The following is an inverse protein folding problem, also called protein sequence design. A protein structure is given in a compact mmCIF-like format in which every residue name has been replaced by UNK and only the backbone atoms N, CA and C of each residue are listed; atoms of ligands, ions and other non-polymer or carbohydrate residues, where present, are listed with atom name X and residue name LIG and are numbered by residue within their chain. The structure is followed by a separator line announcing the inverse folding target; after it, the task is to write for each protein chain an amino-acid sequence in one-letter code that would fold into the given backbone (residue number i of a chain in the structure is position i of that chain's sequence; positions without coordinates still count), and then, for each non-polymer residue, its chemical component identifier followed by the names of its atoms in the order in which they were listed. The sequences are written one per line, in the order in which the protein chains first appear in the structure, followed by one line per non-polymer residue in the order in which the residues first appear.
data_IF_794997447128
#
_entry.id   IF_794997447128
#
_cell.length_a   1.000
_cell.length_b   1.000
_cell.length_c   1.000
_cell.angle_alpha   90.00
_cell.angle_beta   90.00
_cell.angle_gamma   90.00
#
_symmetry.space_group_name_H-M   'P 1'
#
loop_
_entity.id
_entity.type
_entity.pdbx_description
1 polymer ?
#
# COMPACT_ATOMS: atom_id res chain seq x y z
N UNK A 1 2.56 5.79 -13.81
CA UNK A 1 2.53 4.44 -13.23
C UNK A 1 1.74 3.93 -12.93
N UNK A 2 2.27 2.31 -12.18
CA UNK A 2 1.35 1.23 -11.60
C UNK A 2 2.15 1.68 -9.67
N UNK A 3 0.78 2.16 -9.03
CA UNK A 3 1.45 2.28 -7.35
C UNK A 3 0.41 1.13 -6.91
N UNK A 4 1.28 0.79 -6.01
CA UNK A 4 0.67 -0.51 -5.04
C UNK A 4 0.33 0.56 -3.82
N UNK A 5 -0.75 -0.13 -3.03
CA UNK A 5 -1.40 0.31 -1.80
C UNK A 5 -1.72 -1.06 -1.08
N UNK A 6 -1.05 -0.74 -0.02
CA UNK A 6 -0.82 -1.78 1.05
C UNK A 6 -2.35 -1.19 2.20
N UNK A 7 -3.04 -1.83 2.56
CA UNK A 7 -4.30 -1.23 3.64
C UNK A 7 -4.93 -2.31 4.23
N UNK A 8 -6.00 -2.57 5.39
CA UNK A 8 -6.75 -3.00 5.87
C UNK A 8 -6.90 -4.24 5.04
N UNK A 9 -7.76 -5.03 5.03
CA UNK A 9 -8.57 -6.07 4.75
C UNK A 9 -9.66 -6.18 6.03
N UNK A 10 -9.29 -5.79 7.08
CA UNK A 10 -10.31 -6.13 8.25
C UNK A 10 -11.62 -5.55 8.03
N UNK A 11 -13.10 -6.13 8.55
CA UNK A 11 -14.38 -5.78 8.04
C UNK A 11 -14.13 -4.16 9.24
N UNK A 12 -14.05 -4.54 10.04
CA UNK A 12 -14.52 -3.52 11.48
C UNK A 12 -13.68 -2.23 11.59
N UNK A 13 -12.96 -1.61 10.60
CA UNK A 13 -11.97 -0.40 10.82
C UNK A 13 -13.52 0.57 10.26
N UNK A 14 -12.49 1.81 11.00
CA UNK A 14 -13.01 3.36 10.86
C UNK A 14 -13.97 3.52 9.48
N UNK A 15 -15.18 3.95 9.37
CA UNK A 15 -15.58 3.93 8.34
C UNK A 15 -14.51 5.63 7.89
N UNK A 16 -14.12 6.12 8.30
CA UNK A 16 -13.43 7.25 7.79
C UNK A 16 -11.75 6.92 6.85
N UNK A 17 -11.46 5.76 7.41
CA UNK A 17 -10.63 5.51 6.81
C UNK A 17 -10.75 4.23 5.68
N UNK A 18 -12.21 3.84 5.23
CA UNK A 18 -12.67 4.09 4.38
C UNK A 18 -12.89 4.36 2.94
N UNK A 19 -13.40 5.30 3.67
CA UNK A 19 -13.79 6.79 2.85
C UNK A 19 -12.58 7.26 2.37
N UNK A 20 -11.18 7.38 3.37
CA UNK A 20 -9.55 7.73 2.82
C UNK A 20 -8.91 6.59 1.70
N UNK A 21 -9.81 5.34 2.12
CA UNK A 21 -9.02 4.62 0.71
C UNK A 21 -9.48 4.85 -0.54
N UNK A 22 -10.82 4.85 -0.48
CA UNK A 22 -11.29 5.37 -1.58
C UNK A 22 -11.24 6.99 -2.08
N UNK A 23 -10.85 7.82 -1.27
CA UNK A 23 -10.15 9.43 -1.90
C UNK A 23 -8.80 8.60 -2.32
N UNK A 24 -8.07 8.06 -1.96
CA UNK A 24 -6.57 7.52 -2.48
C UNK A 24 -6.78 7.09 -3.74
N UNK A 25 -7.34 6.30 -4.07
CA UNK A 25 -7.50 5.24 -5.20
C UNK A 25 -8.26 6.64 -6.40
N UNK A 26 -9.01 7.30 -5.91
CA UNK A 26 -9.95 8.52 -6.66
C UNK A 26 -8.02 9.20 -7.39
N UNK A 27 -7.37 9.76 -6.42
CA UNK A 27 -6.43 10.86 -6.96
C UNK A 27 -5.15 9.83 -7.42
N UNK A 28 -5.38 8.30 -7.03
CA UNK A 28 -4.45 7.80 -8.25
C UNK A 28 -4.52 7.53 -9.61
N UNK A 29 -6.22 7.62 -9.86
CA UNK A 29 -6.35 7.91 -11.48
C UNK A 29 -6.51 8.92 -11.62
N UNK A 30 -6.61 10.23 -11.36
CA UNK A 30 -7.07 11.70 -11.42
C UNK A 30 -5.58 11.99 -11.67
N UNK A 31 -4.60 11.29 -10.94
CA UNK A 31 -3.47 11.76 -11.45
C UNK A 31 -2.58 10.57 -12.62
N UNK A 32 -3.30 10.15 -13.07
CA UNK A 32 -3.33 8.97 -14.21
C UNK A 32 -2.25 8.08 -14.36
N UNK A 33 -2.28 7.58 -13.11
CA UNK A 33 -2.14 6.19 -12.66
C UNK A 33 -2.78 4.77 -12.27
N UNK A 34 -1.98 3.75 -12.80
CA UNK A 34 -2.75 2.56 -12.49
C UNK A 34 -2.63 2.16 -10.64
N UNK A 35 -3.69 1.26 -10.15
CA UNK A 35 -3.51 1.12 -8.85
C UNK A 35 -3.24 -0.57 -9.37
N UNK A 36 -1.63 -1.14 -8.20
CA UNK A 36 -1.89 -2.43 -8.04
C UNK A 36 -1.97 -2.59 -6.45
N UNK A 37 -3.03 -3.62 -6.30
CA UNK A 37 -3.36 -4.25 -4.75
C UNK A 37 -3.87 -5.90 -5.16
N UNK A 38 -4.07 -6.34 -2.93
CA UNK A 38 -3.85 -7.57 -3.17
C UNK A 38 -5.44 -8.22 -3.70
N UNK A 39 -6.37 -7.99 -4.70
CA UNK A 39 -7.04 -8.27 -5.04
C UNK A 39 -8.60 -8.30 -4.44
N UNK A 40 -8.42 -8.03 -3.20
CA UNK A 40 -9.54 -8.02 -2.73
C UNK A 40 -10.60 -6.88 -2.86
N UNK A 41 -12.08 -7.09 -2.61
CA UNK A 41 -13.00 -6.29 -2.91
C UNK A 41 -13.65 -5.76 -1.42
N UNK A 42 -13.09 -6.03 -0.24
CA UNK A 42 -13.33 -6.01 1.54
C UNK A 42 -12.79 -4.94 1.86
N UNK A 43 -13.17 -4.14 2.75
CA UNK A 43 -12.60 -3.18 3.74
C UNK A 43 -11.88 -2.24 2.88
N UNK A 44 -10.88 -1.42 2.99
CA UNK A 44 -10.30 -0.04 3.35
C UNK A 44 -9.91 -0.77 1.09
N UNK A 45 -9.45 -2.26 1.16
CA UNK A 45 -8.54 -2.69 -0.10
C UNK A 45 -10.24 -2.48 -1.33
N UNK A 46 -11.18 -2.82 -0.67
CA UNK A 46 -11.90 -2.86 -1.72
C UNK A 46 -11.99 -1.01 -1.88
N UNK A 47 -12.32 -0.56 -0.87
CA UNK A 47 -12.24 1.11 -1.22
C UNK A 47 -11.52 1.54 -2.62
N UNK A 48 -10.33 1.16 -1.77
CA UNK A 48 -9.27 1.87 -3.46
C UNK A 48 -9.35 1.62 -4.23
N UNK A 49 -9.52 0.25 -4.50
CA UNK A 49 -9.68 -0.13 -5.50
C UNK A 49 -11.14 0.52 -6.45
N UNK A 50 -12.14 0.50 -5.69
CA UNK A 50 -13.21 1.58 -6.72
C UNK A 50 -13.39 2.69 -6.37
N UNK A 51 -12.47 3.67 -5.41
CA UNK A 51 -11.97 4.78 -5.89
C UNK A 51 -10.85 4.82 -7.40
N UNK A 52 -10.29 3.69 -7.83
CA UNK A 52 -9.22 4.05 -8.93
C UNK A 52 -10.24 3.52 -9.89
N UNK A 53 -11.17 2.77 -9.81
CA UNK A 53 -11.35 2.26 -11.24
C UNK A 53 -12.79 3.03 -11.65
N UNK A 54 -13.65 3.67 -10.34
CA UNK A 54 -14.57 4.58 -10.67
C UNK A 54 -14.13 5.62 -11.44
N UNK A 55 -12.54 6.46 -11.42
CA UNK A 55 -12.16 7.58 -12.00
C UNK A 55 -11.01 7.04 -13.13
N UNK A 56 -11.40 5.98 -13.62
CA UNK A 56 -10.63 5.33 -15.00
C UNK A 56 -9.17 4.91 -14.86
N UNK A 57 -8.75 4.71 -13.46
CA UNK A 57 -7.41 3.89 -13.77
C UNK A 57 -7.76 2.32 -13.92
N UNK A 58 -6.80 1.89 -14.36
CA UNK A 58 -7.03 0.01 -14.34
C UNK A 58 -6.33 -0.53 -12.57
N UNK A 59 -6.84 -1.48 -12.51
CA UNK A 59 -6.59 -1.98 -11.13
C UNK A 59 -6.23 -3.60 -11.57
N UNK A 60 -5.11 -3.38 -10.77
CA UNK A 60 -4.19 -5.39 -10.96
C UNK A 60 -4.05 -5.81 -9.67
N UNK A 61 -5.21 -6.57 -9.47
CA UNK A 61 -5.25 -7.26 -8.12
C UNK A 61 -4.27 -8.65 -8.20
N UNK A 62 -4.26 -8.68 -7.02
CA UNK A 62 -3.05 -9.50 -7.04
C UNK A 62 -3.27 -10.75 -5.21
N UNK A 63 -3.88 -12.39 -5.55
CA UNK A 63 -4.70 -13.02 -4.67
C UNK A 63 -4.31 -14.44 -4.66
N UNK A 64 -3.40 -14.78 -3.69
CA UNK A 64 -3.60 -16.24 -3.35
C UNK A 64 -4.98 -16.94 -3.56
N UNK A 65 -5.07 -18.22 -4.04
CA UNK A 65 -5.86 -18.84 -4.44
C UNK A 65 -6.60 -19.51 -3.02
N UNK A 66 -5.91 -19.39 -2.31
CA UNK A 66 -6.30 -20.05 -0.41
C UNK A 66 -7.22 -19.04 0.17
N UNK A 67 -6.94 -17.88 -0.53
CA UNK A 67 -7.49 -16.04 -0.14
C UNK A 67 -8.63 -15.86 -0.75
N UNK A 68 -9.17 -16.36 -1.78
CA UNK A 68 -10.06 -15.81 -2.52
C UNK A 68 -11.42 -16.01 -2.26
N UNK A 69 -11.72 -17.16 -1.34
CA UNK A 69 -12.97 -17.20 -0.41
C UNK A 69 -13.28 -16.58 0.39
N UNK A 70 -11.75 -16.21 1.06
CA UNK A 70 -11.85 -15.35 2.75
C UNK A 70 -12.01 -13.99 2.20
N UNK A 71 -11.36 -13.48 1.58
CA UNK A 71 -10.84 -11.91 1.44
C UNK A 71 -11.93 -11.85 0.13
N UNK A 72 -12.88 -12.47 -0.16
CA UNK A 72 -13.67 -12.09 -1.69
C UNK A 72 -12.77 -11.27 -2.69
N UNK A 73 -12.32 -12.19 -3.65
CA UNK A 73 -11.71 -11.16 -4.90
C UNK A 73 -12.92 -10.21 -5.32
N UNK A 74 -12.45 -9.57 -6.16
CA UNK A 74 -12.47 -8.33 -6.53
C UNK A 74 -13.30 -8.95 -8.01
N UNK A 75 -14.47 -8.96 -8.25
CA UNK A 75 -14.47 -9.60 -9.75
C UNK A 75 -14.69 -8.34 -10.68
N UNK A 76 -14.52 -7.22 -10.71
CA UNK A 76 -14.13 -5.71 -11.68
C UNK A 76 -12.90 -5.51 -11.43
N UNK A 77 -12.34 -6.14 -11.08
CA UNK A 77 -10.65 -5.44 -11.00
C UNK A 77 -10.21 -6.12 -12.65
N UNK A 78 -9.67 -4.81 -13.61
CA UNK A 78 -9.37 -4.64 -14.85
C UNK A 78 -8.13 -5.85 -15.28
N UNK A 79 -7.59 -6.41 -14.07
CA UNK A 79 -6.41 -7.45 -13.95
C UNK A 79 -6.71 -8.38 -13.03
N UNK A 80 -6.72 -9.36 -12.83
CA UNK A 80 -6.46 -10.20 -11.51
C UNK A 80 -5.66 -11.59 -11.53
N UNK A 81 -4.34 -11.68 -11.10
CA UNK A 81 -3.30 -12.61 -11.09
C UNK A 81 -4.10 -13.68 -9.88
N UNK A 82 -3.90 -14.66 -10.02
CA UNK A 82 -4.03 -15.52 -9.21
C UNK A 82 -2.39 -16.53 -8.74
N UNK A 83 -2.34 -16.17 -7.64
CA UNK A 83 -1.16 -16.94 -7.42
C UNK A 83 -1.22 -18.19 -5.92
N UNK A 84 -0.29 -18.70 -6.10
CA UNK A 84 -0.07 -20.05 -5.15
C UNK A 84 0.33 -19.89 -3.22
N UNK A 85 1.63 -18.68 -3.27
CA UNK A 85 1.52 -18.73 -1.76
C UNK A 85 1.47 -16.83 -1.83
N UNK A 86 1.59 -16.57 -0.35
CA UNK A 86 2.14 -15.56 0.05
C UNK A 86 3.30 -14.83 -0.30
N UNK A 87 4.36 -15.44 -0.52
CA UNK A 87 5.30 -14.39 -0.84
C UNK A 87 5.23 -14.40 -2.53
N UNK A 88 4.67 -15.34 -3.61
CA UNK A 88 4.49 -15.02 -4.59
C UNK A 88 3.68 -13.53 -4.98
N UNK A 89 2.14 -13.58 -4.06
CA UNK A 89 1.51 -12.14 -4.02
C UNK A 89 2.42 -11.31 -4.28
N UNK A 90 3.27 -11.30 -3.08
CA UNK A 90 4.13 -10.35 -2.62
C UNK A 90 5.61 -9.75 -3.93
N UNK A 91 5.92 -10.95 -3.92
CA UNK A 91 6.90 -10.90 -4.93
C UNK A 91 6.12 -9.93 -6.22
N UNK A 92 5.00 -10.47 -6.57
CA UNK A 92 4.54 -9.97 -7.91
C UNK A 92 4.17 -8.55 -7.91
N UNK A 93 3.28 -8.51 -6.57
CA UNK A 93 2.96 -6.61 -6.21
C UNK A 93 4.19 -5.90 -6.17
N UNK A 94 5.62 -6.13 -5.97
CA UNK A 94 6.52 -5.63 -6.33
C UNK A 94 6.90 -5.77 -7.40
N UNK A 95 7.04 -6.57 -8.30
CA UNK A 95 7.38 -6.52 -9.71
C UNK A 95 6.56 -5.60 -10.73
N UNK A 96 5.18 -6.08 -10.12
CA UNK A 96 4.34 -5.07 -11.23
C UNK A 96 4.35 -3.42 -10.68
N UNK A 97 4.92 -3.20 -9.49
CA UNK A 97 4.85 -1.19 -9.33
C UNK A 97 5.78 -0.76 -9.13
N UNK A 98 5.51 0.87 -9.40
CA UNK A 98 6.21 2.03 -9.11
C UNK A 98 6.87 2.31 -8.39
N UNK A 99 5.94 2.18 -7.53
CA UNK A 99 6.07 2.94 -6.01
C UNK A 99 4.98 2.80 -5.24
N UNK A 100 4.95 2.57 -3.79
CA UNK A 100 4.37 2.06 -3.13
C UNK A 100 3.56 3.32 -1.93
N UNK A 101 2.33 2.97 -1.89
CA UNK A 101 1.90 3.93 -0.85
C UNK A 101 1.08 2.55 0.85
N UNK A 102 1.39 2.92 1.90
CA UNK A 102 1.63 2.31 3.24
C UNK A 102 -0.20 3.12 3.54
N UNK A 103 -1.14 2.54 3.47
CA UNK A 103 -2.27 3.11 4.49
C UNK A 103 -2.06 2.66 5.43
N UNK A 104 -2.41 3.25 7.06
CA UNK A 104 -3.10 2.50 7.97
C UNK A 104 -3.67 1.23 8.25
N UNK A 105 -3.36 0.07 9.08
CA UNK A 105 -3.59 -1.28 8.79
C UNK A 105 -3.16 -2.36 9.69
N UNK A 106 -3.02 -3.28 9.70
CA UNK A 106 -2.52 -4.12 10.60
C UNK A 106 -1.21 -4.77 10.13
N UNK A 107 -0.78 -5.79 11.09
CA UNK A 107 0.14 -6.42 11.12
C UNK A 107 1.12 -7.41 9.83
N UNK A 108 -0.57 -7.75 9.00
CA UNK A 108 0.07 -7.83 7.04
C UNK A 108 0.18 -6.97 6.54
N UNK A 109 -0.38 -5.12 7.16
CA UNK A 109 0.00 -4.20 6.09
C UNK A 109 1.26 -3.76 6.23
N UNK A 110 1.65 -3.95 7.67
CA UNK A 110 3.02 -3.45 8.13
C UNK A 110 4.29 -4.73 7.80
N UNK A 111 3.86 -5.71 7.53
CA UNK A 111 4.91 -6.92 7.34
C UNK A 111 5.46 -6.54 5.71
N UNK A 112 4.32 -6.54 4.37
CA UNK A 112 4.26 -5.78 3.51
C UNK A 112 5.20 -4.41 3.18
N UNK A 113 4.49 -3.41 4.03
CA UNK A 113 5.35 -2.24 4.40
C UNK A 113 6.85 -2.47 4.49
N UNK A 114 7.62 -2.80 5.03
CA UNK A 114 8.74 -3.78 5.60
C UNK A 114 9.35 -4.05 4.90
N UNK A 115 8.63 -5.02 4.37
CA UNK A 115 9.54 -5.70 2.84
C UNK A 115 9.64 -4.78 2.24
N UNK A 116 9.23 -4.26 1.28
CA UNK A 116 9.42 -3.02 0.53
C UNK A 116 10.69 -2.06 1.08
N UNK A 117 10.44 -1.84 1.78
CA UNK A 117 11.03 -0.59 2.95
C UNK A 117 12.59 -1.28 3.08
N UNK A 118 12.81 -2.64 3.46
CA UNK A 118 13.81 -3.13 3.28
C UNK A 118 15.03 -3.25 1.83
N UNK A 119 13.95 -3.69 0.87
CA UNK A 119 14.24 -4.43 -0.05
C UNK A 119 15.03 -2.70 -0.59
N UNK A 120 14.52 -1.79 -0.63
CA UNK A 120 14.74 -0.20 -0.93
C UNK A 120 16.21 0.14 -0.36
N UNK A 121 16.47 -0.21 1.27
CA UNK A 121 17.51 0.01 1.97
C UNK A 121 18.46 -0.85 1.58
N UNK A 122 18.49 -2.30 0.93
CA UNK A 122 19.21 -3.17 0.41
C UNK A 122 19.65 -3.15 -1.13
N UNK A 123 19.34 -1.99 -1.69
CA UNK A 123 19.01 -1.53 -3.10
C UNK A 123 18.49 -3.01 -3.90
N UNK A 124 17.86 -3.35 -3.61
CA UNK A 124 16.98 -4.23 -4.39
C UNK A 124 16.19 -3.25 -5.84
N UNK A 125 15.76 -2.55 -4.88
CA UNK A 125 14.97 -1.61 -6.03
C UNK A 125 15.13 -0.03 -5.71
N UNK A 126 14.91 0.86 -6.20
CA UNK A 126 15.03 2.42 -5.78
C UNK A 126 13.22 3.28 -5.92
N UNK A 127 12.33 2.71 -5.84
CA UNK A 127 10.98 2.82 -6.15
C UNK A 127 10.61 3.17 -5.06
N UNK A 128 10.02 4.73 -5.07
CA UNK A 128 9.37 5.77 -4.04
C UNK A 128 8.61 4.95 -2.62
N UNK A 129 8.34 4.95 -1.67
CA UNK A 129 7.50 4.67 -0.35
C UNK A 129 6.95 5.50 0.47
N UNK A 130 5.90 5.83 0.32
CA UNK A 130 4.82 6.47 1.14
C UNK A 130 4.60 5.77 2.38
N UNK A 131 3.51 6.18 3.25
CA UNK A 131 3.28 5.83 4.41
C UNK A 131 1.94 7.21 4.20
N UNK A 132 0.92 7.01 4.11
CA UNK A 132 -0.27 7.88 3.99
C UNK A 132 -1.21 7.41 5.34
N UNK A 133 -0.65 8.19 6.36
CA UNK A 133 -1.72 8.27 7.99
C UNK A 133 -2.74 9.47 8.16
N UNK A 134 -3.58 9.12 7.84
CA UNK A 134 -4.56 10.83 7.82
C UNK A 134 -4.86 10.94 8.99
N UNK A 135 -4.92 9.68 10.17
CA UNK A 135 -5.32 9.59 11.73
C UNK A 135 -4.54 9.43 12.59
N UNK A 136 -2.97 9.35 12.61
CA UNK A 136 -1.73 9.65 13.30
C UNK A 136 -1.88 7.96 13.98
N UNK A 137 -2.03 6.73 12.79
CA UNK A 137 -2.32 5.40 13.80
C UNK A 137 -1.12 4.85 14.04
N UNK A 138 0.07 5.31 13.08
CA UNK A 138 1.48 4.86 13.11
C UNK A 138 2.26 6.19 13.65
N UNK A 139 1.78 6.99 14.36
CA UNK A 139 2.58 7.71 15.48
C UNK A 139 3.31 6.80 16.31
N UNK A 140 3.04 5.91 17.12
CA UNK A 140 4.00 5.56 18.23
C UNK A 140 4.60 4.33 17.19
N UNK A 141 4.53 3.88 16.00
CA UNK A 141 5.86 3.17 15.05
C UNK A 141 6.93 3.95 14.66
N UNK A 142 6.69 5.63 14.03
CA UNK A 142 7.16 6.40 13.69
C UNK A 142 8.33 6.67 15.56
N UNK A 143 7.94 7.21 16.77
CA UNK A 143 8.21 6.93 17.76
C UNK A 143 9.18 5.68 17.73
N UNK A 144 8.75 4.51 17.92
CA UNK A 144 9.97 3.23 17.98
C UNK A 144 10.62 3.43 16.73
N UNK A 145 10.78 3.79 16.09
CA UNK A 145 11.59 3.79 14.73
C UNK A 145 12.75 5.03 15.00
N UNK A 146 12.08 6.06 15.90
CA UNK A 146 13.05 7.20 15.91
C UNK A 146 14.06 6.76 17.34
N UNK A 147 13.55 5.72 18.51
CA UNK A 147 14.51 5.48 19.31
C UNK A 147 15.34 4.55 19.00
N UNK A 148 14.90 3.53 18.23
CA UNK A 148 15.64 2.24 17.40
C UNK A 148 16.94 2.74 16.59
N UNK A 149 16.77 4.19 16.00
CA UNK A 149 17.79 5.28 15.32
C UNK A 149 18.68 6.04 16.31
N UNK A 150 17.90 6.13 17.31
CA UNK A 150 19.32 6.95 18.93
C UNK A 150 19.62 6.16 19.07
N UNK A 151 19.74 4.36 18.86
CA UNK A 151 20.62 3.23 20.06
C UNK A 151 20.99 2.96 18.93
N UNK A 152 21.01 3.84 17.61
CA UNK A 152 21.83 3.44 16.13
C UNK A 152 21.89 1.67 15.99
N UNK A 153 20.71 1.12 16.39
CA UNK A 153 20.06 -0.15 15.58
C UNK A 153 19.87 0.26 14.12
N UNK A 154 19.59 1.27 13.73
CA UNK A 154 19.05 1.81 12.23
C UNK A 154 20.41 2.56 11.87
N UNK A 155 20.50 2.27 10.39
CA UNK A 155 21.78 3.19 9.57
C UNK A 155 21.05 4.32 9.11
N UNK A 156 22.04 5.44 9.20
CA UNK A 156 21.96 6.44 8.43
C UNK A 156 20.82 6.81 7.74
N UNK A 157 20.57 7.68 6.93
CA UNK A 157 19.38 7.50 5.77
C UNK A 157 18.26 6.74 5.81
N UNK A 158 18.07 5.28 6.49
CA UNK A 158 16.87 4.40 6.39
C UNK A 158 15.58 5.03 6.71
N UNK A 159 15.24 6.16 7.14
CA UNK A 159 14.21 6.70 7.81
C UNK A 159 14.16 7.41 6.47
N UNK A 160 14.57 8.28 5.81
CA UNK A 160 14.74 9.06 4.69
C UNK A 160 14.45 8.47 3.24
N UNK A 161 14.16 6.93 2.93
CA UNK A 161 13.56 6.58 2.37
C UNK A 161 12.10 6.12 2.40
N UNK A 162 11.87 6.54 3.36
CA UNK A 162 9.68 6.65 3.72
C UNK A 162 9.30 8.15 3.89
N UNK A 163 8.57 8.61 3.00
CA UNK A 163 7.70 9.77 2.56
C UNK A 163 6.78 9.58 3.97
N UNK A 164 6.54 10.53 4.92
CA UNK A 164 5.24 10.30 5.10
C UNK A 164 4.70 10.90 5.74
N UNK A 165 3.17 11.20 5.39
CA UNK A 165 2.05 11.95 4.70
C UNK A 165 0.88 11.85 5.67
N UNK A 166 0.30 12.74 5.07
CA UNK A 166 -1.19 12.51 6.17
C UNK A 166 -2.03 12.87 5.07
N UNK A 167 -1.83 13.50 3.31
CA UNK A 167 -2.96 14.01 2.81
C UNK A 167 -2.61 13.20 1.36
N UNK A 168 -3.17 12.91 0.70
CA UNK A 168 -3.08 12.04 -0.66
C UNK A 168 -2.90 12.76 -1.63
N UNK A 169 -2.10 13.94 -1.62
CA UNK A 169 -1.42 14.84 -2.74
C UNK A 169 -0.16 14.72 -2.37
N UNK A 170 0.22 14.69 -1.54
CA UNK A 170 1.37 14.55 -0.68
C UNK A 170 2.14 13.38 -0.77
N UNK A 171 1.04 12.18 -0.46
CA UNK A 171 1.71 10.56 -0.94
C UNK A 171 1.92 10.07 -2.22
N UNK A 172 0.82 11.17 -3.24
CA UNK A 172 1.14 10.95 -4.79
C UNK A 172 2.50 11.73 -5.06
N UNK A 173 2.74 13.12 -4.62
CA UNK A 173 3.92 13.63 -4.55
C UNK A 173 4.88 12.95 -4.28
N UNK A 174 5.28 12.16 -3.14
CA UNK A 174 6.13 11.19 -3.01
C UNK A 174 6.57 10.21 -4.13
N UNK A 175 5.61 9.98 -5.39
CA UNK A 175 5.66 8.88 -6.40
C UNK A 175 6.61 9.62 -7.25
N UNK A 176 6.36 11.17 -7.54
CA UNK A 176 7.33 11.56 -8.31
C UNK A 176 9.09 11.92 -8.27
N UNK A 177 9.21 11.37 -7.38
CA UNK A 177 10.41 11.63 -6.81
C UNK A 177 11.24 10.17 -6.86
#
# INVERSE_FOLDING_TARGET
MKISVYCSSAPDIDPALIDFAYELGKGIALAGHDLVWGGAKISAMGAVARGARENGAKTIGVIPRSLVDREIQDPNATELHLVDTMRERKALIEELSDGFIALPGGIGTLEEFFEIWVGRYLLFHSKPIAVLDPIGAYGPLREALEHLAGHKLMKSGQNELVSWTTQVEEALSAMAR
#
